data_IF_865237846427
#
_entry.id   IF_865237846427
#
_cell.length_a   1.000
_cell.length_b   1.000
_cell.length_c   1.000
_cell.angle_alpha   90.00
_cell.angle_beta   90.00
_cell.angle_gamma   90.00
#
_symmetry.space_group_name_H-M   'P 1'
#
loop_
_entity.id
_entity.type
_entity.pdbx_description
1 polymer ?
#
# COMPACT_ATOMS: atom_id res chain seq x y z
N UNK A 1 -14.37 -19.99 25.98
CA UNK A 1 -12.51 -19.43 25.81
C UNK A 1 -12.91 -18.39 24.71
N UNK A 2 -12.42 -17.11 25.42
CA UNK A 2 -12.90 -16.00 25.15
C UNK A 2 -11.62 -15.78 23.53
N UNK A 3 -10.65 -16.50 23.60
CA UNK A 3 -9.12 -16.24 22.81
C UNK A 3 -9.18 -17.31 21.54
N UNK A 4 -10.38 -17.31 21.04
CA UNK A 4 -10.64 -18.10 19.32
C UNK A 4 -11.33 -17.27 18.77
N UNK A 5 -11.59 -15.88 19.10
CA UNK A 5 -12.49 -15.23 17.61
C UNK A 5 -11.26 -14.55 17.03
N UNK A 6 -11.49 -14.97 15.53
CA UNK A 6 -10.40 -14.04 14.81
C UNK A 6 -11.07 -12.33 14.92
N UNK A 7 -9.97 -11.71 15.13
CA UNK A 7 -10.70 -10.79 14.68
C UNK A 7 -11.32 -9.83 13.78
N UNK A 8 -12.20 -9.52 13.66
CA UNK A 8 -13.23 -8.97 12.76
C UNK A 8 -12.02 -8.19 11.22
N UNK A 9 -11.96 -8.50 10.04
CA UNK A 9 -11.59 -7.58 9.19
C UNK A 9 -12.16 -6.83 8.16
N UNK A 10 -11.84 -6.05 8.16
CA UNK A 10 -12.78 -4.54 7.83
C UNK A 10 -11.97 -3.68 6.13
N UNK A 11 -12.56 -4.08 5.53
CA UNK A 11 -12.25 -3.06 4.61
C UNK A 11 -12.35 -1.42 4.38
N UNK A 12 -11.54 -0.41 3.84
CA UNK A 12 -11.49 0.67 4.24
C UNK A 12 -12.89 1.53 4.22
N UNK A 13 -14.02 0.80 3.22
CA UNK A 13 -15.27 1.54 3.42
C UNK A 13 -16.15 1.00 4.50
N UNK A 14 -15.98 0.12 5.08
CA UNK A 14 -16.34 -0.37 6.50
C UNK A 14 -15.92 0.37 7.67
N UNK A 15 -14.42 0.67 7.50
CA UNK A 15 -13.38 1.44 8.38
C UNK A 15 -14.25 3.07 8.52
N UNK A 16 -14.58 3.80 7.24
CA UNK A 16 -14.48 4.55 6.76
C UNK A 16 -16.43 5.12 7.24
N UNK A 17 -17.16 3.92 7.42
CA UNK A 17 -18.56 4.30 8.08
C UNK A 17 -18.47 4.13 9.52
N UNK A 18 -17.66 3.50 10.23
CA UNK A 18 -17.37 3.45 11.76
C UNK A 18 -16.38 4.49 11.90
N UNK A 19 -15.99 5.11 11.60
CA UNK A 19 -14.94 6.47 11.97
C UNK A 19 -16.02 7.93 12.01
N UNK A 20 -16.89 7.73 10.85
CA UNK A 20 -17.69 8.71 10.93
C UNK A 20 -19.04 8.83 11.45
N UNK A 21 -19.61 7.51 11.30
CA UNK A 21 -21.17 7.83 11.96
C UNK A 21 -21.51 6.79 13.70
N UNK A 22 -20.02 6.15 14.08
CA UNK A 22 -20.11 5.67 15.08
C UNK A 22 -18.96 6.07 16.35
N UNK A 23 -17.40 6.24 15.91
CA UNK A 23 -16.77 7.52 16.21
C UNK A 23 -16.99 8.52 16.35
N UNK A 24 -17.77 9.13 15.57
CA UNK A 24 -17.65 10.34 15.22
C UNK A 24 -16.37 11.22 15.44
N UNK A 25 -15.44 10.83 14.51
CA UNK A 25 -14.52 11.45 14.55
C UNK A 25 -13.47 11.85 13.36
N UNK A 26 -14.33 11.53 12.25
CA UNK A 26 -13.58 11.59 10.72
C UNK A 26 -14.84 12.12 9.86
N UNK A 27 -14.51 12.97 9.24
CA UNK A 27 -16.03 12.96 8.40
C UNK A 27 -15.92 11.70 6.92
N UNK A 28 -17.58 11.82 6.38
CA UNK A 28 -17.74 11.29 5.34
C UNK A 28 -16.61 11.17 4.05
N UNK A 29 -15.61 9.84 3.45
CA UNK A 29 -14.53 10.08 2.70
C UNK A 29 -13.49 10.10 3.20
N UNK A 30 -13.00 10.55 4.81
CA UNK A 30 -11.36 10.93 5.52
C UNK A 30 -10.83 9.45 4.88
N UNK A 31 -11.14 8.35 4.79
CA UNK A 31 -10.23 7.02 4.27
C UNK A 31 -9.06 8.00 3.17
N UNK A 32 -9.57 8.34 2.25
CA UNK A 32 -9.30 9.34 0.83
C UNK A 32 -8.93 10.31 0.63
N UNK A 33 -9.36 11.00 1.82
CA UNK A 33 -9.47 12.19 1.79
C UNK A 33 -8.05 12.77 2.63
N UNK A 34 -7.93 11.66 3.76
CA UNK A 34 -6.59 12.10 5.13
C UNK A 34 -6.04 10.86 5.23
N UNK A 35 -6.54 9.71 5.57
CA UNK A 35 -5.74 8.52 5.75
C UNK A 35 -4.81 7.94 5.03
N UNK A 36 -5.47 7.70 3.44
CA UNK A 36 -4.20 7.44 2.35
C UNK A 36 -3.14 8.32 2.19
N UNK A 37 -3.58 10.14 2.18
CA UNK A 37 -2.45 10.75 1.55
C UNK A 37 -1.01 10.66 2.97
N UNK A 38 -1.84 10.32 4.48
CA UNK A 38 -0.81 9.93 5.68
C UNK A 38 -0.06 8.91 5.28
N UNK A 39 -0.45 7.65 4.94
CA UNK A 39 -0.01 6.61 4.79
C UNK A 39 0.82 6.50 3.73
N UNK A 40 0.76 7.62 2.58
CA UNK A 40 1.71 7.54 1.36
C UNK A 40 2.69 8.22 1.88
N UNK A 41 2.86 9.23 2.64
CA UNK A 41 3.86 10.30 3.29
C UNK A 41 4.53 9.65 4.10
N UNK A 42 4.10 8.94 4.98
CA UNK A 42 5.00 7.89 5.67
C UNK A 42 5.90 6.95 5.10
N UNK A 43 5.23 5.98 4.04
CA UNK A 43 5.45 5.04 3.45
C UNK A 43 6.88 5.94 2.58
N UNK A 44 6.80 7.39 1.92
CA UNK A 44 7.68 8.33 1.17
C UNK A 44 8.75 8.11 1.91
N UNK A 45 8.49 8.91 3.25
CA UNK A 45 9.57 9.08 4.50
C UNK A 45 10.34 7.93 4.89
N UNK A 46 9.99 6.51 4.66
CA UNK A 46 10.99 5.68 5.25
C UNK A 46 11.42 4.75 4.12
N UNK A 47 11.23 5.71 2.50
CA UNK A 47 11.51 4.84 1.71
C UNK A 47 13.03 5.62 1.69
N UNK A 48 12.73 7.04 1.66
CA UNK A 48 13.47 7.83 1.58
C UNK A 48 14.79 7.56 2.34
N UNK A 49 14.58 7.59 3.49
CA UNK A 49 15.28 7.46 4.76
C UNK A 49 16.03 6.38 4.84
N UNK A 50 15.82 4.95 4.18
CA UNK A 50 16.18 3.61 3.79
C UNK A 50 17.30 3.66 2.58
N UNK A 51 16.58 4.72 1.78
CA UNK A 51 17.37 4.80 0.64
C UNK A 51 19.01 5.67 1.13
N UNK A 52 19.03 6.10 1.58
CA UNK A 52 19.85 6.74 2.31
C UNK A 52 20.95 6.64 3.22
N UNK A 53 20.24 5.44 4.14
CA UNK A 53 21.17 4.80 5.01
C UNK A 53 21.86 3.31 4.41
N UNK A 54 21.13 2.98 3.42
CA UNK A 54 21.65 1.42 2.71
C UNK A 54 21.44 2.12 0.97
N UNK A 55 22.09 2.95 0.50
CA UNK A 55 22.08 2.85 -0.63
C UNK A 55 22.19 1.81 -1.81
N UNK A 56 23.40 0.68 -1.48
CA UNK A 56 23.69 -0.97 -1.54
C UNK A 56 22.18 -1.76 -1.85
N UNK A 57 21.29 -1.56 -1.11
CA UNK A 57 20.25 -2.39 -1.40
C UNK A 57 19.25 -1.87 -1.90
N UNK A 58 19.11 -0.75 -2.19
CA UNK A 58 18.72 -0.11 -3.96
C UNK A 58 19.32 -0.33 -5.11
N UNK A 59 20.05 -1.28 -5.32
CA UNK A 59 21.05 -1.35 -6.45
C UNK A 59 19.92 -1.86 -7.72
N UNK A 60 20.06 -0.65 -8.54
CA UNK A 60 19.15 -0.95 -10.00
C UNK A 60 19.34 -1.99 -10.65
N UNK A 61 18.67 -3.18 -9.83
CA UNK A 61 18.92 -4.46 -10.86
C UNK A 61 17.79 -4.48 -11.88
N UNK A 62 17.85 -4.22 -13.32
CA UNK A 62 16.79 -3.94 -14.29
C UNK A 62 16.03 -4.96 -14.31
N UNK A 63 15.70 -6.04 -13.60
CA UNK A 63 14.71 -7.09 -13.79
C UNK A 63 13.81 -7.12 -12.31
N UNK A 64 14.04 -6.81 -11.35
CA UNK A 64 13.88 -7.33 -9.69
C UNK A 64 12.60 -5.80 -9.49
N UNK A 65 11.68 -6.55 -8.64
CA UNK A 65 10.32 -5.99 -8.08
C UNK A 65 10.83 -6.21 -7.11
N UNK A 66 10.21 -5.67 -5.63
CA UNK A 66 9.88 -6.16 -4.88
C UNK A 66 8.36 -5.95 -4.37
N UNK A 67 7.67 -6.62 -3.55
CA UNK A 67 6.25 -6.47 -2.86
C UNK A 67 6.25 -6.74 -1.58
N UNK A 68 5.85 -5.55 -0.47
CA UNK A 68 6.37 -5.34 0.77
C UNK A 68 4.60 -4.87 1.49
N UNK A 69 4.49 -5.13 2.70
CA UNK A 69 3.92 -5.11 3.43
C UNK A 69 3.96 -4.18 4.22
N UNK A 70 3.14 -3.18 4.75
CA UNK A 70 2.92 -2.31 6.05
C UNK A 70 2.36 -2.02 6.77
N UNK A 71 2.52 -2.21 7.92
CA UNK A 71 1.39 -2.08 8.99
C UNK A 71 1.64 -0.66 9.87
N UNK A 72 0.32 -0.50 9.72
CA UNK A 72 -0.36 0.94 10.82
C UNK A 72 -1.49 0.68 11.55
N UNK A 73 -1.01 1.08 12.61
CA UNK A 73 -2.29 1.16 13.52
C UNK A 73 -2.70 2.90 14.00
N UNK A 74 -4.13 3.18 13.97
CA UNK A 74 -4.81 4.32 14.50
C UNK A 74 -4.26 4.75 16.31
N UNK A 75 -3.97 5.74 15.91
CA UNK A 75 -4.23 6.19 17.59
C UNK A 75 -6.06 6.60 17.93
N UNK A 76 -5.67 7.23 18.99
CA UNK A 76 -7.47 7.61 19.43
C UNK A 76 -7.81 8.90 18.63
N UNK A 77 -6.72 9.48 18.04
CA UNK A 77 -6.99 10.32 17.51
C UNK A 77 -7.41 10.17 15.74
N UNK A 78 -7.46 9.46 15.06
CA UNK A 78 -7.15 8.57 13.86
C UNK A 78 -5.86 8.73 13.59
N UNK A 79 -4.72 8.71 13.87
CA UNK A 79 -3.40 9.56 13.14
C UNK A 79 -3.15 8.20 13.11
N UNK A 80 -2.47 7.62 11.88
CA UNK A 80 -1.64 6.52 11.24
C UNK A 80 -0.47 6.55 12.07
N UNK A 81 0.33 5.34 13.07
CA UNK A 81 1.45 5.15 13.14
C UNK A 81 1.87 3.52 12.48
N UNK A 82 3.09 3.52 11.65
CA UNK A 82 3.51 2.54 10.79
C UNK A 82 4.58 1.95 11.91
N UNK A 83 3.85 0.39 12.06
CA UNK A 83 4.53 -0.07 13.04
C UNK A 83 5.91 -1.11 12.34
N UNK A 84 5.43 -1.63 10.90
CA UNK A 84 6.24 -2.32 10.43
C UNK A 84 6.23 -2.37 8.75
N UNK A 85 6.84 -2.73 8.31
CA UNK A 85 7.59 -3.00 6.96
C UNK A 85 8.12 -4.58 6.85
N UNK A 86 7.43 -5.48 6.37
CA UNK A 86 7.97 -6.66 6.12
C UNK A 86 7.84 -6.95 4.40
N UNK A 87 8.86 -8.13 4.28
CA UNK A 87 9.16 -8.90 3.27
C UNK A 87 7.75 -9.87 3.20
N UNK A 88 7.60 -9.81 2.21
CA UNK A 88 6.44 -11.21 2.19
C UNK A 88 4.79 -11.26 2.77
N UNK A 89 4.07 -10.21 2.31
CA UNK A 89 2.96 -9.63 3.13
C UNK A 89 2.30 -10.86 3.00
N UNK A 90 1.32 -11.19 3.89
CA UNK A 90 0.38 -12.50 3.92
C UNK A 90 -0.26 -12.39 3.07
N UNK A 91 -0.30 -13.23 2.02
CA UNK A 91 -1.46 -13.09 0.93
C UNK A 91 -2.01 -14.42 0.34
N UNK A 92 -2.22 -15.00 1.15
CA UNK A 92 -3.19 -15.82 1.50
C UNK A 92 -4.96 -15.22 1.46
N UNK A 93 -5.38 -16.60 0.55
CA UNK A 93 -6.96 -16.11 0.49
C UNK A 93 -7.93 -16.39 1.06
N UNK A 94 -7.43 -16.55 2.69
CA UNK A 94 -8.37 -17.08 3.74
C UNK A 94 -9.53 -15.79 4.32
N UNK A 95 -9.63 -14.80 3.84
CA UNK A 95 -10.88 -14.16 3.91
C UNK A 95 -11.52 -13.56 2.37
N UNK A 96 -12.56 -13.05 2.28
CA UNK A 96 -13.81 -12.71 1.35
C UNK A 96 -12.84 -11.35 0.58
N UNK A 97 -12.23 -10.26 1.57
CA UNK A 97 -11.30 -8.91 1.54
C UNK A 97 -10.55 -9.14 0.40
N UNK A 98 -9.66 -10.67 1.38
CA UNK A 98 -8.16 -10.61 0.45
C UNK A 98 -8.41 -11.42 -0.85
N UNK A 99 -9.57 -12.06 -1.16
CA UNK A 99 -9.79 -12.88 -2.08
C UNK A 99 -10.03 -12.35 -3.45
N UNK A 100 -10.63 -11.00 -2.88
CA UNK A 100 -10.85 -9.92 -3.76
C UNK A 100 -9.82 -9.27 -4.29
N UNK A 101 -9.16 -8.64 -3.53
CA UNK A 101 -8.26 -7.36 -3.27
C UNK A 101 -6.72 -8.22 -3.63
N UNK A 102 -6.34 -8.89 -3.65
CA UNK A 102 -4.87 -9.64 -3.90
C UNK A 102 -4.78 -10.04 -5.06
N UNK A 103 -5.79 -10.30 -5.64
CA UNK A 103 -5.83 -10.98 -7.30
C UNK A 103 -6.06 -9.61 -8.74
N UNK A 104 -6.40 -8.88 -7.81
CA UNK A 104 -6.60 -7.76 -8.78
C UNK A 104 -5.16 -6.65 -8.26
N UNK A 105 -4.82 -6.75 -7.58
CA UNK A 105 -3.62 -5.83 -6.73
C UNK A 105 -2.48 -6.84 -7.92
N UNK A 106 -2.37 -8.22 -7.66
CA UNK A 106 -0.86 -8.39 -8.11
C UNK A 106 -0.83 -8.54 -9.96
N UNK A 107 -2.12 -8.79 -10.65
CA UNK A 107 -2.09 -8.36 -11.56
C UNK A 107 -2.12 -6.79 -12.27
N UNK A 108 -2.62 -5.90 -11.90
CA UNK A 108 -2.27 -4.65 -11.93
C UNK A 108 -0.67 -4.23 -11.95
N UNK A 109 0.25 -5.16 -10.72
CA UNK A 109 1.54 -4.96 -10.40
C UNK A 109 2.23 -5.84 -11.73
N UNK A 110 1.36 -6.78 -12.35
CA UNK A 110 2.39 -7.79 -13.66
C UNK A 110 2.15 -6.54 -14.86
N UNK A 111 1.20 -5.45 -15.01
CA UNK A 111 0.78 -5.22 -15.93
C UNK A 111 1.60 -3.96 -16.20
N UNK A 112 2.10 -2.87 -15.06
CA UNK A 112 3.20 -2.45 -14.62
C UNK A 112 4.48 -2.79 -14.59
N UNK A 113 4.76 -3.45 -14.34
CA UNK A 113 6.11 -4.14 -14.43
C UNK A 113 6.24 -4.53 -16.12
N UNK A 114 5.35 -4.89 -16.55
CA UNK A 114 5.19 -5.48 -18.49
C UNK A 114 5.06 -4.38 -19.24
N UNK A 115 4.62 -2.85 -18.52
CA UNK A 115 4.67 -1.81 -19.54
C UNK A 115 5.89 -1.10 -18.93
N UNK A 116 6.88 -1.06 -17.83
CA UNK A 116 7.76 -0.50 -17.74
C UNK A 116 8.63 -0.92 -18.82
N UNK A 117 9.05 -2.21 -18.62
CA UNK A 117 10.02 -3.16 -19.64
C UNK A 117 9.65 -2.63 -20.81
N UNK A 118 8.80 -2.67 -21.53
CA UNK A 118 8.85 -2.34 -23.17
C UNK A 118 9.14 -0.85 -23.29
N UNK A 119 8.79 -0.08 -22.23
CA UNK A 119 9.27 1.35 -22.56
C UNK A 119 10.39 1.48 -22.72
N UNK A 120 11.07 0.72 -21.19
CA UNK A 120 12.48 0.87 -21.18
C UNK A 120 13.80 0.28 -22.38
N UNK A 121 13.01 -0.71 -23.09
CA UNK A 121 13.23 -1.21 -24.12
C UNK A 121 13.32 -0.32 -25.61
N UNK A 122 12.08 0.59 -25.79
CA UNK A 122 11.65 1.40 -26.65
C UNK A 122 12.26 2.64 -26.52
N UNK A 123 12.71 2.88 -25.47
CA UNK A 123 12.88 4.79 -24.89
C UNK A 123 11.82 5.30 -24.88
N UNK A 124 11.18 4.71 -24.16
CA UNK A 124 9.51 5.24 -23.89
C UNK A 124 10.07 6.31 -22.19
N UNK A 125 8.83 7.08 -22.27
CA UNK A 125 8.38 7.89 -20.97
C UNK A 125 8.06 6.98 -20.55
N UNK A 126 9.05 6.60 -18.84
CA UNK A 126 8.99 6.07 -17.59
C UNK A 126 7.53 7.20 -16.37
N UNK A 127 7.89 7.56 -16.90
CA UNK A 127 6.79 8.74 -15.58
C UNK A 127 5.05 8.69 -16.49
N UNK A 128 5.10 8.22 -17.41
CA UNK A 128 3.77 8.12 -17.91
C UNK A 128 3.24 6.27 -17.92
N UNK A 129 2.81 5.95 -16.62
CA UNK A 129 2.72 4.19 -17.04
C UNK A 129 1.21 4.15 -17.08
N UNK A 130 0.65 3.93 -18.11
CA UNK A 130 -0.96 3.42 -18.67
C UNK A 130 -1.41 3.14 -17.50
N UNK A 131 -0.86 1.48 -17.32
CA UNK A 131 -1.16 0.45 -16.59
C UNK A 131 -1.31 1.06 -14.63
N UNK A 132 -1.14 2.03 -14.50
CA UNK A 132 -1.85 2.68 -12.96
C UNK A 132 -3.12 2.77 -13.04
N UNK A 133 -3.50 1.99 -12.13
CA UNK A 133 -5.11 2.47 -11.45
C UNK A 133 -5.52 2.65 -10.31
N UNK A 134 -5.12 1.55 -9.60
CA UNK A 134 -5.28 1.32 -8.15
C UNK A 134 -3.64 2.09 -7.36
N UNK A 135 -2.72 1.65 -8.48
CA UNK A 135 -1.43 1.87 -7.54
C UNK A 135 -1.11 3.29 -7.80
N UNK A 136 -0.02 3.94 -6.81
CA UNK A 136 0.11 5.53 -6.80
C UNK A 136 1.47 5.18 -6.72
N UNK A 137 2.21 6.57 -7.15
CA UNK A 137 3.72 7.17 -6.88
C UNK A 137 3.96 7.55 -5.79
N UNK A 138 4.04 7.01 -4.44
CA UNK A 138 5.11 7.05 -3.45
C UNK A 138 6.41 7.29 -3.59
N UNK A 139 7.28 6.91 -4.22
CA UNK A 139 8.65 7.42 -4.57
C UNK A 139 9.21 7.50 -6.06
N UNK A 140 10.15 8.81 -6.06
CA UNK A 140 10.71 8.30 -7.43
C UNK A 140 11.60 9.03 -7.02
N UNK A 141 13.09 8.27 -7.72
CA UNK A 141 14.50 9.03 -7.95
C UNK A 141 14.22 10.33 -8.78
#
# INVERSE_FOLDING_TARGET
SIFHRTPPKWDFAKLDNYAHKKLKLAPPGWINDELLPQLQDCIHHVTAAFRERQPNQFTKKGSRFGLFGSDFILDNKLKPWLTEVQKGPGLSFSDPIKAKIIPEMFQEAIDIVLEIKEKRKSGGNLTQIESIKNFQWVYKE
#
